data_IF_641397338614
#
_entry.id   IF_641397338614
#
_cell.length_a   1.000
_cell.length_b   1.000
_cell.length_c   1.000
_cell.angle_alpha   90.00
_cell.angle_beta   90.00
_cell.angle_gamma   90.00
#
_symmetry.space_group_name_H-M   'P 1'
#
loop_
_entity.id
_entity.type
_entity.pdbx_description
1 polymer ?
#
# COMPACT_ATOMS: atom_id res chain seq x y z
N UNK A 1 -7.65 -3.97 -32.02
CA UNK A 1 -7.74 -5.41 -31.77
C UNK A 1 -6.50 -5.77 -30.48
N UNK A 2 -6.57 -6.31 -29.77
CA UNK A 2 -5.51 -6.32 -28.55
C UNK A 2 -4.99 -7.63 -28.00
N UNK A 3 -4.37 -8.38 -28.65
CA UNK A 3 -3.38 -9.61 -28.01
C UNK A 3 -3.42 -9.82 -26.89
N UNK A 4 -4.09 -10.82 -26.33
CA UNK A 4 -3.85 -10.82 -24.85
C UNK A 4 -2.54 -12.45 -25.37
N UNK A 5 -0.94 -11.93 -25.52
CA UNK A 5 -0.04 -13.02 -25.21
C UNK A 5 0.30 -13.19 -23.60
N UNK A 6 -0.06 -14.54 -23.25
CA UNK A 6 0.19 -15.41 -22.05
C UNK A 6 1.22 -15.70 -22.38
N UNK A 7 2.51 -15.39 -21.68
CA UNK A 7 3.59 -16.21 -21.64
C UNK A 7 4.14 -15.74 -20.17
N UNK A 8 4.30 -17.20 -19.52
CA UNK A 8 4.57 -17.12 -18.26
C UNK A 8 5.93 -17.83 -18.83
N UNK A 9 6.70 -17.43 -17.33
CA UNK A 9 8.25 -18.50 -16.90
C UNK A 9 9.25 -17.82 -17.59
N UNK A 10 9.50 -16.30 -16.84
CA UNK A 10 10.53 -15.83 -15.91
C UNK A 10 10.35 -14.71 -15.23
N UNK A 11 9.88 -15.26 -14.16
CA UNK A 11 9.81 -14.09 -12.88
C UNK A 11 10.41 -13.18 -13.03
N UNK A 12 10.86 -11.83 -13.66
CA UNK A 12 10.96 -10.58 -13.69
C UNK A 12 9.79 -9.79 -13.40
N UNK A 13 10.20 -9.46 -12.17
CA UNK A 13 9.14 -8.35 -11.38
C UNK A 13 8.96 -7.27 -13.02
N UNK A 14 8.01 -6.82 -12.92
CA UNK A 14 7.06 -6.09 -13.83
C UNK A 14 7.68 -4.23 -13.33
N UNK A 15 8.85 -3.99 -14.05
CA UNK A 15 9.12 -2.80 -13.76
C UNK A 15 8.12 -1.76 -14.77
N UNK A 16 6.62 -1.33 -13.93
CA UNK A 16 5.92 -0.56 -14.10
C UNK A 16 4.96 0.11 -13.57
N UNK A 17 4.16 1.27 -13.71
CA UNK A 17 3.16 1.81 -13.38
C UNK A 17 1.67 1.23 -13.33
N UNK A 18 1.20 1.58 -12.41
CA UNK A 18 0.15 1.29 -12.20
C UNK A 18 -1.26 2.25 -12.74
N UNK A 19 -1.79 2.43 -13.92
CA UNK A 19 -2.41 3.62 -14.25
C UNK A 19 -3.84 3.42 -13.66
N UNK A 20 -4.11 2.33 -13.79
CA UNK A 20 -5.79 2.58 -13.81
C UNK A 20 -6.05 1.17 -13.07
N UNK A 21 -7.41 0.89 -12.65
CA UNK A 21 -8.14 -0.39 -12.18
C UNK A 21 -9.27 -0.41 -13.01
N UNK A 22 -9.84 -1.40 -13.33
CA UNK A 22 -11.05 -1.41 -14.41
C UNK A 22 -11.62 -2.51 -14.65
N UNK A 23 -12.80 -2.66 -15.01
CA UNK A 23 -13.61 -4.27 -14.53
C UNK A 23 -13.84 -4.78 -16.09
N UNK A 24 -13.53 -5.55 -16.20
CA UNK A 24 -13.37 -7.01 -17.95
C UNK A 24 -13.54 -7.84 -17.30
N UNK A 25 -15.20 -8.33 -17.70
CA UNK A 25 -15.81 -9.49 -17.66
C UNK A 25 -16.26 -9.97 -16.03
N UNK A 26 -17.07 -8.49 -15.72
CA UNK A 26 -17.43 -8.35 -14.32
C UNK A 26 -16.20 -8.11 -12.95
N UNK A 27 -15.05 -8.77 -13.54
CA UNK A 27 -13.91 -8.53 -12.45
C UNK A 27 -13.02 -7.80 -12.63
N UNK A 28 -12.65 -6.72 -11.31
CA UNK A 28 -11.69 -5.78 -11.46
C UNK A 28 -10.22 -6.77 -11.98
N UNK A 29 -9.51 -5.74 -12.93
CA UNK A 29 -8.15 -6.00 -13.37
C UNK A 29 -7.55 -4.81 -13.02
N UNK A 30 -6.27 -4.49 -12.83
CA UNK A 30 -5.30 -3.38 -12.95
C UNK A 30 -4.61 -3.45 -14.13
N UNK A 31 -4.75 -2.33 -14.85
CA UNK A 31 -3.79 -2.01 -15.67
C UNK A 31 -2.67 -1.00 -15.65
N UNK A 32 -1.44 -1.90 -16.44
CA UNK A 32 -0.07 -0.86 -16.25
C UNK A 32 0.08 -0.78 -17.13
N UNK A 33 1.35 0.28 -17.37
CA UNK A 33 1.81 0.66 -18.32
C UNK A 33 3.63 0.98 -18.11
N UNK A 34 4.18 0.62 -18.92
CA UNK A 34 5.89 0.35 -18.92
C UNK A 34 6.07 1.70 -19.11
N UNK A 35 6.92 1.96 -19.24
CA UNK A 35 7.95 3.54 -20.02
C UNK A 35 8.07 3.73 -21.25
N UNK A 36 7.59 2.66 -22.29
CA UNK A 36 7.82 2.47 -24.02
C UNK A 36 6.56 3.03 -23.49
N UNK A 37 5.42 3.00 -22.87
CA UNK A 37 4.00 3.15 -23.20
C UNK A 37 2.86 1.90 -23.38
N UNK A 38 3.60 0.69 -23.19
CA UNK A 38 2.75 0.12 -22.82
C UNK A 38 1.97 -0.98 -21.98
N UNK A 39 0.56 -0.58 -22.11
CA UNK A 39 -0.10 -1.39 -21.57
C UNK A 39 -0.57 -2.48 -21.60
N UNK A 40 -0.51 -3.49 -20.08
CA UNK A 40 -0.71 -4.79 -19.99
C UNK A 40 -1.68 -4.78 -18.80
N UNK A 41 -2.64 -5.69 -19.05
CA UNK A 41 -3.92 -6.22 -17.94
C UNK A 41 -3.37 -7.21 -17.38
N UNK A 42 -3.37 -6.91 -15.71
CA UNK A 42 -2.72 -8.07 -14.98
C UNK A 42 -4.29 -8.33 -13.83
N UNK A 43 -4.42 -9.50 -13.88
CA UNK A 43 -5.00 -9.89 -12.14
C UNK A 43 -5.00 -8.70 -10.96
N UNK A 44 -5.38 -8.37 -9.92
CA UNK A 44 -5.48 -7.56 -8.92
C UNK A 44 -5.10 -8.28 -8.18
N UNK A 45 -4.59 -9.52 -7.44
CA UNK A 45 -3.31 -10.43 -7.05
C UNK A 45 -2.41 -9.85 -7.90
N UNK A 46 -1.91 -9.66 -8.79
CA UNK A 46 -0.54 -9.37 -8.87
C UNK A 46 -0.06 -7.61 -9.19
N UNK A 47 -0.92 -7.09 -8.84
CA UNK A 47 -0.51 -5.51 -8.54
C UNK A 47 0.34 -5.70 -7.06
N UNK A 48 0.43 -6.73 -6.58
CA UNK A 48 1.92 -6.43 -5.20
C UNK A 48 3.12 -7.06 -5.71
N UNK A 49 3.22 -7.43 -6.75
CA UNK A 49 3.88 -7.40 -7.55
C UNK A 49 4.86 -6.77 -8.75
N UNK A 50 3.90 -5.27 -8.71
CA UNK A 50 4.68 -4.39 -9.62
C UNK A 50 5.68 -3.60 -8.88
N UNK A 51 6.76 -3.43 -9.29
CA UNK A 51 7.81 -2.30 -8.93
C UNK A 51 7.60 -0.92 -9.39
N UNK A 52 7.55 -0.20 -8.36
CA UNK A 52 7.19 1.41 -9.13
C UNK A 52 8.70 1.55 -9.35
N UNK A 53 8.11 3.23 -11.03
CA UNK A 53 9.50 3.75 -10.45
C UNK A 53 9.67 4.44 -9.51
N UNK A 54 10.67 5.37 -9.59
CA UNK A 54 11.94 5.40 -9.95
C UNK A 54 12.57 3.52 -9.52
N UNK A 55 14.10 3.19 -10.48
CA UNK A 55 14.64 2.20 -9.94
C UNK A 55 16.01 2.24 -9.41
N UNK A 56 16.35 3.59 -9.23
CA UNK A 56 17.58 3.52 -8.19
C UNK A 56 17.12 4.26 -6.90
N UNK A 57 17.90 3.90 -5.97
CA UNK A 57 17.24 3.86 -4.35
C UNK A 57 17.94 4.55 -3.84
N UNK A 58 17.28 5.68 -3.00
CA UNK A 58 18.32 5.62 -0.94
C UNK A 58 16.91 5.67 -0.96
N UNK A 59 17.74 4.96 0.79
CA UNK A 59 17.01 5.14 1.85
C UNK A 59 16.35 6.27 3.12
N UNK A 60 15.16 6.85 3.07
CA UNK A 60 15.32 8.05 3.97
C UNK A 60 14.21 7.74 4.95
N UNK A 61 14.84 7.74 6.52
CA UNK A 61 13.67 7.32 8.15
C UNK A 61 13.08 8.20 8.07
N UNK A 62 11.64 8.51 8.91
CA UNK A 62 11.43 10.08 9.54
C UNK A 62 10.30 9.53 9.94
N UNK A 63 9.63 10.43 10.55
CA UNK A 63 8.18 10.63 11.74
C UNK A 63 7.34 11.48 11.29
N UNK A 64 5.75 11.29 10.93
CA UNK A 64 5.15 12.22 9.91
C UNK A 64 3.55 11.94 10.20
N UNK A 65 2.68 12.69 10.32
CA UNK A 65 1.62 12.84 10.75
C UNK A 65 0.98 12.48 9.47
N UNK A 66 -0.19 11.52 9.40
CA UNK A 66 -0.81 11.45 7.92
C UNK A 66 -1.68 12.44 7.66
N UNK A 67 -2.25 13.06 8.69
CA UNK A 67 -3.27 14.86 8.63
C UNK A 67 -2.31 15.87 7.76
N UNK A 68 -0.89 15.58 7.94
CA UNK A 68 0.03 16.39 6.62
C UNK A 68 0.24 16.06 5.69
N UNK A 69 -0.50 14.96 5.20
CA UNK A 69 -0.22 14.40 3.80
C UNK A 69 -1.07 15.22 3.01
N UNK A 70 -0.67 15.75 1.45
CA UNK A 70 -1.69 16.27 0.65
C UNK A 70 -1.71 15.12 -1.04
N UNK A 71 -2.60 15.18 -1.32
CA UNK A 71 -2.78 14.63 -2.74
C UNK A 71 -2.19 15.77 -3.69
N UNK A 72 -1.41 14.95 -4.38
CA UNK A 72 -0.79 15.77 -5.53
C UNK A 72 -1.17 14.90 -6.71
N UNK A 73 -0.76 15.68 -8.05
CA UNK A 73 -0.79 14.76 -9.40
C UNK A 73 -0.01 14.00 -9.97
N UNK A 74 -0.34 12.99 -9.83
CA UNK A 74 0.63 11.58 -10.66
C UNK A 74 1.91 12.11 -11.38
N UNK A 75 0.81 13.37 -12.64
CA UNK A 75 1.98 13.56 -13.84
C UNK A 75 3.03 14.28 -13.35
N UNK A 76 3.54 14.96 -12.14
CA UNK A 76 4.32 15.44 -11.61
C UNK A 76 5.31 14.50 -11.31
N UNK A 77 4.95 13.18 -10.87
CA UNK A 77 5.84 12.27 -10.55
C UNK A 77 5.71 11.11 -11.90
N UNK A 78 5.70 10.93 -12.67
CA UNK A 78 5.78 10.43 -13.90
C UNK A 78 6.02 11.22 -14.77
N UNK A 79 6.05 12.28 -15.08
CA UNK A 79 6.92 13.51 -15.91
C UNK A 79 8.76 12.91 -15.30
N UNK A 80 8.58 13.03 -14.10
CA UNK A 80 10.02 12.73 -12.95
C UNK A 80 10.90 11.45 -13.18
N UNK A 81 9.99 10.74 -13.39
CA UNK A 81 10.56 8.80 -14.16
C UNK A 81 10.84 8.67 -15.53
N UNK A 82 10.36 10.12 -16.44
CA UNK A 82 10.16 9.89 -17.62
C UNK A 82 8.98 8.42 -18.51
N UNK A 83 7.50 8.71 -17.93
CA UNK A 83 6.64 8.18 -18.01
C UNK A 83 5.92 8.81 -19.15
N UNK A 84 4.91 8.19 -19.92
CA UNK A 84 4.04 9.02 -20.75
C UNK A 84 3.18 9.81 -19.72
N UNK A 85 2.70 10.76 -20.39
CA UNK A 85 1.90 11.95 -19.26
C UNK A 85 0.31 11.45 -19.43
N UNK A 86 -0.33 10.54 -20.38
CA UNK A 86 -1.67 10.02 -20.39
C UNK A 86 -1.20 8.72 -19.12
N UNK A 87 -0.33 8.31 -19.31
CA UNK A 87 -0.69 7.04 -17.74
C UNK A 87 -0.95 7.67 -16.70
N UNK A 88 -1.11 9.17 -16.43
CA UNK A 88 -1.58 10.08 -15.08
C UNK A 88 -2.83 10.09 -15.26
N UNK A 89 -3.21 10.44 -13.42
CA UNK A 89 -4.50 10.74 -12.98
C UNK A 89 -5.77 9.81 -12.34
N UNK A 90 -4.78 8.64 -12.42
CA UNK A 90 -6.19 7.03 -11.79
C UNK A 90 -5.18 6.36 -11.02
N UNK A 91 -4.00 7.16 -10.76
CA UNK A 91 -3.10 6.64 -9.22
C UNK A 91 -2.72 7.86 -8.73
N UNK A 92 -3.35 7.97 -7.07
CA UNK A 92 -2.77 9.12 -6.55
C UNK A 92 -1.74 8.83 -6.07
N UNK A 93 -0.68 10.36 -5.55
CA UNK A 93 0.70 10.50 -5.43
C UNK A 93 0.66 11.34 -4.18
N UNK A 94 0.97 10.86 -2.93
CA UNK A 94 0.81 12.08 -1.62
C UNK A 94 1.81 12.50 -1.74
N UNK A 95 2.24 14.27 -1.47
CA UNK A 95 3.11 14.75 -1.36
C UNK A 95 3.09 14.69 0.42
N UNK A 96 4.58 14.64 0.97
CA UNK A 96 5.02 15.15 2.09
C UNK A 96 6.11 15.49 2.62
N UNK A 97 6.36 16.46 3.72
CA UNK A 97 7.28 17.71 3.84
C UNK A 97 7.96 16.78 4.82
N UNK A 98 9.50 16.52 5.15
CA UNK A 98 9.89 15.57 6.28
C UNK A 98 11.22 16.00 6.37
N UNK A 99 12.15 16.61 7.37
CA UNK A 99 13.45 16.62 7.80
C UNK A 99 14.50 17.72 6.60
N UNK A 100 13.32 19.11 6.17
CA UNK A 100 13.39 19.81 4.91
C UNK A 100 13.71 19.10 4.08
N UNK A 101 12.67 17.84 3.31
CA UNK A 101 12.62 17.65 1.79
C UNK A 101 11.16 17.28 1.95
N UNK A 102 10.77 16.83 0.54
CA UNK A 102 9.29 16.30 -0.21
C UNK A 102 9.68 15.08 -0.63
N UNK A 103 8.60 14.38 -0.51
CA UNK A 103 8.41 13.04 -0.96
C UNK A 103 7.36 12.84 -1.48
N UNK A 104 6.97 12.64 -2.59
CA UNK A 104 6.49 12.05 -3.30
C UNK A 104 6.13 10.26 -3.77
N UNK A 105 5.15 9.91 -2.81
CA UNK A 105 4.76 8.48 -2.08
C UNK A 105 3.27 8.39 -3.50
N UNK A 106 3.36 7.17 -3.93
CA UNK A 106 2.71 6.90 -5.19
C UNK A 106 1.56 5.82 -3.67
N UNK A 107 0.06 5.98 -4.08
CA UNK A 107 -0.83 5.67 -3.20
C UNK A 107 -0.44 3.85 -3.01
N UNK A 108 -0.32 2.93 -4.20
CA UNK A 108 0.20 1.58 -4.35
C UNK A 108 1.75 1.36 -2.98
N UNK A 109 2.40 2.52 -2.94
CA UNK A 109 3.58 2.20 -2.54
C UNK A 109 3.08 2.32 -0.74
N UNK A 110 1.90 3.49 -0.35
CA UNK A 110 1.66 3.27 0.71
C UNK A 110 0.52 2.04 1.51
N UNK A 111 -0.25 1.43 0.44
CA UNK A 111 -0.89 0.58 0.62
C UNK A 111 -0.35 -1.04 0.40
N UNK A 112 0.85 -0.93 0.02
CA UNK A 112 1.92 -1.72 0.04
C UNK A 112 2.72 -2.06 1.21
N UNK A 113 3.16 -1.01 1.80
CA UNK A 113 3.67 -0.78 3.39
C UNK A 113 2.91 -1.06 4.45
N UNK A 114 1.12 -0.34 4.08
CA UNK A 114 0.46 -1.21 5.38
C UNK A 114 -0.08 -2.26 5.20
N UNK A 115 -0.34 -3.33 3.98
CA UNK A 115 -0.82 -4.30 3.58
C UNK A 115 -0.48 -5.69 3.22
N UNK A 116 0.71 -5.49 2.65
CA UNK A 116 1.43 -6.55 1.71
C UNK A 116 2.18 -7.52 2.41
N UNK A 117 1.90 -7.59 4.03
CA UNK A 117 2.84 -8.71 4.12
C UNK A 117 1.81 -9.80 4.65
N UNK A 118 0.80 -10.04 3.87
CA UNK A 118 0.23 -11.75 3.33
C UNK A 118 -0.47 -11.72 2.13
N UNK A 119 -0.12 -12.32 1.45
CA UNK A 119 -0.83 -12.62 0.24
C UNK A 119 -2.51 -12.65 -0.16
N UNK A 120 -2.83 -13.68 1.38
CA UNK A 120 -4.30 -13.96 1.49
C UNK A 120 -5.06 -12.47 1.35
N UNK A 121 -4.22 -11.67 2.80
CA UNK A 121 -4.55 -10.25 3.33
C UNK A 121 -5.00 -9.11 2.41
N UNK A 122 -4.05 -9.23 0.58
CA UNK A 122 -4.50 -8.53 -0.04
C UNK A 122 -5.26 -8.69 -0.79
N UNK A 123 -5.64 -9.67 -0.95
CA UNK A 123 -6.94 -10.10 -2.07
C UNK A 123 -8.24 -9.52 -1.32
N UNK A 124 -8.22 -9.45 -0.19
CA UNK A 124 -9.60 -9.07 0.52
C UNK A 124 -9.57 -7.61 0.68
N UNK A 125 -8.64 -6.78 0.49
CA UNK A 125 -8.81 -5.39 0.35
C UNK A 125 -9.63 -4.87 -0.76
N UNK A 126 -9.52 -5.43 -2.30
CA UNK A 126 -10.51 -5.14 -3.37
C UNK A 126 -11.81 -6.24 -3.16
N UNK A 127 -12.60 -6.50 -1.99
CA UNK A 127 -13.78 -6.95 -1.63
C UNK A 127 -14.49 -5.93 -0.56
N UNK A 128 -15.69 -6.75 -0.86
CA UNK A 128 -17.12 -4.79 0.08
C UNK A 128 -16.75 -6.06 1.59
N UNK A 129 -16.57 -7.04 1.67
CA UNK A 129 -16.37 -7.43 3.14
C UNK A 129 -15.11 -8.04 3.25
N UNK A 130 -13.95 -7.74 3.01
CA UNK A 130 -12.94 -7.71 2.65
C UNK A 130 -11.87 -8.40 4.28
N UNK A 131 -12.56 -7.19 5.14
CA UNK A 131 -12.00 -7.26 6.88
C UNK A 131 -12.71 -7.87 7.55
N UNK A 132 -14.07 -8.26 7.32
CA UNK A 132 -15.06 -9.19 8.02
C UNK A 132 -14.53 -10.75 7.93
N UNK A 133 -14.48 -10.80 6.48
CA UNK A 133 -13.72 -12.08 5.96
C UNK A 133 -12.24 -12.76 6.43
N UNK A 134 -11.85 -11.78 6.63
CA UNK A 134 -10.48 -12.12 7.25
C UNK A 134 -10.36 -12.00 8.81
N UNK A 135 -10.86 -11.41 9.89
CA UNK A 135 -11.12 -11.72 11.26
C UNK A 135 -12.40 -11.13 11.45
N UNK A 136 -12.76 -11.52 12.79
CA UNK A 136 -13.85 -10.75 13.23
C UNK A 136 -13.72 -10.32 15.15
N UNK A 137 -14.18 -9.54 15.18
CA UNK A 137 -14.04 -9.19 17.34
C UNK A 137 -14.58 -11.04 17.89
N UNK A 138 -13.75 -11.06 19.24
CA UNK A 138 -13.65 -12.14 20.17
C UNK A 138 -13.36 -11.58 21.57
N UNK A 139 -14.19 -11.96 22.39
CA UNK A 139 -13.65 -11.66 23.81
C UNK A 139 -12.85 -13.09 24.31
N UNK A 140 -11.85 -12.49 25.06
CA UNK A 140 -11.01 -13.85 25.20
C UNK A 140 -10.36 -12.97 27.35
N UNK A 141 -10.73 -13.37 28.10
CA UNK A 141 -10.77 -13.23 29.25
C UNK A 141 -11.19 -11.92 29.71
N UNK A 142 -12.17 -11.21 29.54
CA UNK A 142 -12.85 -9.90 29.27
C UNK A 142 -12.35 -8.78 28.42
N UNK A 143 -11.55 -8.96 27.59
CA UNK A 143 -10.40 -8.36 26.48
C UNK A 143 -10.79 -8.86 25.02
N UNK A 144 -11.14 -7.54 24.71
CA UNK A 144 -11.31 -7.46 23.37
C UNK A 144 -10.64 -7.74 22.20
N UNK A 145 -10.33 -8.56 21.22
CA UNK A 145 -9.58 -9.38 20.82
C UNK A 145 -10.17 -9.34 19.22
N UNK A 146 -8.97 -10.05 18.18
CA UNK A 146 -9.38 -10.35 17.17
C UNK A 146 -9.03 -11.62 16.48
N UNK A 147 -9.94 -12.47 16.40
CA UNK A 147 -9.64 -13.84 15.64
C UNK A 147 -9.71 -13.84 13.68
N UNK A 148 -9.07 -14.71 13.53
CA UNK A 148 -8.60 -15.10 11.98
C UNK A 148 -9.83 -15.91 11.53
N UNK A 149 -10.79 -15.66 10.43
CA UNK A 149 -12.27 -15.93 10.14
C UNK A 149 -11.21 -17.35 8.99
N UNK A 150 -10.53 -16.92 8.60
CA UNK A 150 -9.90 -17.64 7.56
C UNK A 150 -8.97 -19.04 8.03
N UNK A 151 -9.13 -20.19 7.59
CA UNK A 151 -8.22 -21.41 7.69
C UNK A 151 -6.89 -21.00 6.90
N UNK A 152 -6.16 -19.90 7.75
CA UNK A 152 -4.84 -19.58 7.10
C UNK A 152 -4.49 -20.29 8.28
N UNK A 153 -3.77 -21.87 7.69
CA UNK A 153 -3.08 -22.55 8.36
C UNK A 153 -2.61 -21.99 9.56
N UNK A 154 -2.61 -22.33 10.94
CA UNK A 154 -2.39 -21.51 12.38
C UNK A 154 -1.13 -21.65 12.24
N UNK A 155 -0.21 -22.13 11.96
CA UNK A 155 1.13 -22.09 11.92
C UNK A 155 2.21 -21.26 11.16
N UNK A 156 1.89 -20.07 10.33
CA UNK A 156 2.46 -19.38 10.46
C UNK A 156 2.42 -18.26 9.78
N UNK A 157 1.27 -17.17 10.19
CA UNK A 157 0.67 -16.09 10.78
C UNK A 157 1.54 -15.09 11.47
N UNK A 158 2.16 -13.99 10.99
CA UNK A 158 3.23 -13.30 12.29
C UNK A 158 2.16 -12.42 12.44
N UNK A 159 2.74 -12.35 14.01
CA UNK A 159 2.20 -11.61 15.30
C UNK A 159 1.37 -10.26 14.70
N UNK A 160 2.63 -9.59 13.96
CA UNK A 160 2.06 -8.31 13.53
C UNK A 160 1.04 -7.81 12.54
N UNK A 161 0.94 -8.88 12.11
CA UNK A 161 -0.06 -9.03 11.29
C UNK A 161 -1.45 -8.72 11.79
N UNK A 162 -1.80 -9.48 13.27
CA UNK A 162 -2.58 -9.28 13.85
C UNK A 162 -2.67 -8.20 14.88
N UNK A 163 -1.88 -7.88 15.03
CA UNK A 163 -2.27 -5.85 15.69
C UNK A 163 -2.49 -5.40 14.45
N UNK A 164 -1.71 -5.22 13.41
CA UNK A 164 -2.23 -4.11 12.20
C UNK A 164 -4.04 -4.58 12.26
N UNK A 165 -4.65 -5.77 11.87
CA UNK A 165 -6.00 -6.08 11.70
C UNK A 165 -6.76 -5.55 12.79
N UNK A 166 -6.25 -5.96 13.97
CA UNK A 166 -7.13 -5.28 15.10
C UNK A 166 -7.02 -3.94 15.55
N UNK A 167 -5.99 -3.12 14.67
CA UNK A 167 -6.53 -1.86 14.56
C UNK A 167 -6.92 -0.99 13.53
N UNK A 168 -6.72 -1.71 12.36
CA UNK A 168 -7.90 -1.32 11.67
C UNK A 168 -9.22 -1.99 11.78
N UNK A 169 -9.68 -2.95 12.44
CA UNK A 169 -10.70 -3.28 13.19
C UNK A 169 -11.62 -2.29 14.01
N UNK A 170 -10.85 -1.82 14.93
CA UNK A 170 -11.29 -0.85 16.07
C UNK A 170 -11.15 0.41 15.96
N UNK A 171 -10.25 0.57 15.29
CA UNK A 171 -9.98 2.58 14.67
C UNK A 171 -10.81 2.67 13.67
N UNK A 172 -11.80 3.63 13.71
CA UNK A 172 -12.38 4.23 12.55
C UNK A 172 -11.96 4.58 11.34
N UNK A 173 -11.28 5.46 11.74
CA UNK A 173 -10.59 6.11 10.35
C UNK A 173 -8.96 4.85 9.92
N UNK A 174 -8.72 4.17 10.65
CA UNK A 174 -7.84 3.08 10.12
C UNK A 174 -9.02 2.03 9.66
N UNK A 175 -9.90 1.25 9.54
CA UNK A 175 -11.29 0.96 9.49
C UNK A 175 -11.77 1.68 7.94
N UNK A 176 -11.94 2.98 7.79
CA UNK A 176 -12.30 3.66 6.48
C UNK A 176 -11.11 3.39 5.57
N UNK A 177 -9.46 3.47 6.05
CA UNK A 177 -8.39 3.17 5.24
C UNK A 177 -8.77 2.21 4.48
N UNK A 178 -8.60 1.17 5.42
CA UNK A 178 -9.36 0.03 4.65
C UNK A 178 -10.25 -0.40 3.18
N UNK A 179 -11.19 0.24 4.19
CA UNK A 179 -12.56 0.07 2.62
C UNK A 179 -12.71 1.52 1.76
N UNK A 180 -11.73 1.98 1.76
CA UNK A 180 -10.91 3.17 0.69
C UNK A 180 -10.47 2.24 -0.19
N UNK A 181 -9.78 1.52 -0.25
CA UNK A 181 -8.77 1.12 -0.86
C UNK A 181 -10.17 0.02 -2.18
N UNK A 182 -10.86 -0.44 -1.54
CA UNK A 182 -11.77 -1.20 -2.91
C UNK A 182 -13.07 -0.21 -3.39
N UNK A 183 -13.46 1.07 -2.54
CA UNK A 183 -14.10 1.82 -3.51
C UNK A 183 -13.15 2.28 -4.05
N UNK A 184 -12.51 3.07 -4.00
CA UNK A 184 -11.39 3.90 -4.83
C UNK A 184 -11.14 2.34 -6.46
N UNK A 185 -10.91 1.55 -6.13
CA UNK A 185 -11.01 0.36 -7.13
C UNK A 185 -12.13 0.40 -7.84
N UNK A 186 -13.13 0.28 -7.45
CA UNK A 186 -14.33 0.17 -8.02
C UNK A 186 -14.86 1.91 -8.93
N UNK A 187 -14.27 3.02 -8.54
CA UNK A 187 -14.29 4.53 -9.15
C UNK A 187 -13.00 4.29 -10.09
N UNK A 188 -12.02 3.13 -10.08
CA UNK A 188 -10.79 2.91 -11.33
C UNK A 188 -9.94 3.42 -11.25
N UNK A 189 -9.62 3.87 -10.05
CA UNK A 189 -8.34 4.64 -9.61
C UNK A 189 -7.55 3.47 -8.41
N UNK A 190 -6.01 3.43 -8.34
CA UNK A 190 -5.18 3.68 -7.49
C UNK A 190 -5.30 4.44 -6.17
N UNK A 191 -6.17 3.96 -4.84
CA UNK A 191 -6.40 5.30 -4.35
C UNK A 191 -6.34 4.61 -2.72
N UNK A 192 -5.86 5.48 -1.88
CA UNK A 192 -6.53 5.11 -0.20
C UNK A 192 -6.87 6.32 0.57
N UNK A 193 -7.50 6.57 1.93
CA UNK A 193 -7.89 7.25 2.09
C UNK A 193 -7.13 7.33 3.51
N UNK A 194 -6.29 8.48 4.11
CA UNK A 194 -5.09 8.33 5.08
C UNK A 194 -6.31 7.87 6.50
N UNK A 195 -5.31 7.44 7.24
CA UNK A 195 -6.01 7.05 8.47
C UNK A 195 -5.28 8.72 9.59
N UNK A 196 -6.15 8.43 10.73
CA UNK A 196 -5.65 9.37 11.24
C UNK A 196 -4.66 9.08 12.48
N UNK A 197 -3.01 9.16 12.07
CA UNK A 197 -2.05 8.51 12.44
C UNK A 197 -0.63 8.97 12.42
N UNK A 198 -0.63 8.80 13.05
CA UNK A 198 1.62 9.47 13.59
C UNK A 198 2.65 7.50 13.16
N UNK A 199 3.23 8.34 11.83
CA UNK A 199 3.73 7.45 11.38
C UNK A 199 5.16 7.07 11.52
N UNK A 200 5.97 6.16 11.61
CA UNK A 200 7.55 6.14 11.02
C UNK A 200 7.78 5.59 10.38
N UNK A 201 8.32 5.83 9.20
CA UNK A 201 8.09 5.37 8.26
C UNK A 201 9.50 5.20 7.39
N UNK A 202 9.98 4.53 6.42
CA UNK A 202 11.17 4.58 5.49
C UNK A 202 11.18 4.68 4.38
N UNK A 203 11.10 5.92 3.78
CA UNK A 203 10.97 5.93 2.36
C UNK A 203 12.24 5.36 1.52
N UNK A 204 11.98 4.51 0.40
CA UNK A 204 12.94 4.42 -0.49
C UNK A 204 12.89 4.77 -1.56
N UNK A 205 13.87 5.57 -2.58
CA UNK A 205 13.27 6.63 -3.85
C UNK A 205 14.54 7.31 -4.72
N UNK A 206 14.25 7.61 -5.71
CA UNK A 206 15.08 8.55 -6.44
C UNK A 206 14.90 10.08 -5.70
N UNK A 207 16.56 10.44 -4.81
CA UNK A 207 16.63 11.82 -5.30
C UNK A 207 16.75 12.65 -6.22
N UNK A 208 15.90 13.56 -6.44
CA UNK A 208 15.66 14.90 -7.65
C UNK A 208 16.06 16.59 -6.87
N UNK A 209 15.69 17.30 -7.75
CA UNK A 209 15.97 18.13 -7.74
C UNK A 209 17.43 18.96 -6.51
N UNK A 210 18.53 18.01 -6.91
CA UNK A 210 19.65 17.88 -6.18
C UNK A 210 19.00 17.71 -4.34
N UNK A 211 18.11 16.64 -4.03
CA UNK A 211 18.18 15.95 -3.03
C UNK A 211 17.10 16.70 -2.34
N UNK A 212 16.13 17.53 -2.60
CA UNK A 212 14.95 18.05 -2.28
C UNK A 212 14.08 17.68 -2.08
N UNK A 213 13.58 17.00 -3.14
CA UNK A 213 12.41 15.89 -3.45
C UNK A 213 13.26 14.40 -3.74
N UNK A 214 12.12 13.47 -2.98
CA UNK A 214 12.31 12.50 -3.27
C UNK A 214 11.17 11.20 -3.52
N UNK A 215 11.32 10.46 -5.27
CA UNK A 215 10.47 9.60 -5.76
C UNK A 215 10.34 8.23 -5.21
N UNK A 216 9.56 8.35 -4.03
CA UNK A 216 9.24 6.92 -3.39
C UNK A 216 8.96 6.01 -4.82
N UNK A 217 9.84 4.93 -4.36
CA UNK A 217 8.99 3.63 -5.17
C UNK A 217 8.61 2.46 -4.38
N UNK A 218 9.16 2.72 -2.91
CA UNK A 218 9.06 1.74 -1.98
C UNK A 218 8.88 2.59 -0.51
N UNK A 219 7.61 2.13 -0.01
CA UNK A 219 7.81 2.56 1.94
C UNK A 219 7.54 1.28 2.58
N UNK A 220 8.34 1.37 3.63
CA UNK A 220 7.96 0.62 4.93
C UNK A 220 7.47 1.10 5.73
N UNK A 221 6.43 0.47 6.44
CA UNK A 221 5.80 1.53 7.76
C UNK A 221 6.55 0.50 9.13
N UNK A 222 7.17 1.19 9.68
CA UNK A 222 7.68 0.49 11.03
C UNK A 222 6.78 1.03 12.33
N UNK A 223 6.37 2.38 12.41
CA UNK A 223 5.67 2.31 13.73
C UNK A 223 4.35 3.10 13.41
N UNK A 224 3.05 2.82 14.03
CA UNK A 224 1.44 3.27 13.88
C UNK A 224 1.46 3.85 15.35
N UNK A 225 1.38 4.90 15.28
CA UNK A 225 0.39 5.56 16.40
C UNK A 225 -0.95 6.26 16.27
N UNK A 226 -2.06 5.67 16.52
CA UNK A 226 -3.69 6.31 16.33
C UNK A 226 -3.90 7.30 17.13
N UNK A 227 -4.15 8.93 16.19
CA UNK A 227 -4.34 9.75 17.00
C UNK A 227 -6.30 9.90 17.47
N UNK A 228 -6.79 8.76 17.29
CA UNK A 228 -8.17 8.80 17.67
C UNK A 228 -8.77 7.22 18.81
N UNK A 229 -9.80 8.00 19.22
CA UNK A 229 -10.14 7.28 20.13
C UNK A 229 -10.55 5.57 19.08
N UNK A 230 -10.85 3.98 19.66
CA UNK A 230 -11.09 3.12 19.16
C UNK A 230 -12.86 3.62 19.20
N UNK A 231 -13.71 2.76 18.37
CA UNK A 231 -15.09 2.29 18.38
C UNK A 231 -15.17 2.15 19.86
N UNK A 232 -16.79 3.26 20.55
CA UNK A 232 -17.06 2.15 21.95
C UNK A 232 -17.31 1.09 22.12
N UNK A 233 -17.28 0.43 21.68
CA UNK A 233 -18.11 -0.81 22.08
C UNK A 233 -16.34 -2.07 22.06
N UNK A 234 -15.24 -1.49 21.32
CA UNK A 234 -13.87 -1.77 21.37
C UNK A 234 -13.90 -1.55 22.85
N UNK A 235 -13.74 -0.66 23.56
CA UNK A 235 -13.28 -0.86 24.50
C UNK A 235 -11.55 -0.36 24.79
N UNK A 236 -10.82 -0.17 25.47
CA UNK A 236 -9.08 -0.04 25.57
C UNK A 236 -8.91 -0.79 24.56
N UNK A 237 -8.14 0.08 23.74
CA UNK A 237 -7.06 -0.45 22.89
C UNK A 237 -5.68 -0.20 22.23
N UNK A 238 -4.51 -0.76 22.24
CA UNK A 238 -3.50 -0.46 22.10
C UNK A 238 -3.57 0.56 20.51
N UNK A 239 -3.16 1.34 21.05
CA UNK A 239 -2.76 2.67 19.72
C UNK A 239 -1.61 2.90 19.18
N UNK A 240 -0.65 2.10 20.14
CA UNK A 240 1.05 1.92 19.75
C UNK A 240 1.14 0.68 18.56
N UNK A 241 1.60 0.61 17.62
CA UNK A 241 2.19 -0.97 16.92
C UNK A 241 3.20 -0.88 16.31
N UNK A 242 4.04 -1.56 16.72
CA UNK A 242 5.40 -1.94 16.84
C UNK A 242 5.50 -2.91 15.33
N UNK A 243 6.12 -2.31 14.20
CA UNK A 243 7.09 -3.19 13.51
C UNK A 243 8.10 -2.94 12.99
N UNK A 244 9.20 -4.00 13.29
CA UNK A 244 10.46 -4.25 12.67
C UNK A 244 10.40 -3.77 11.98
N UNK A 245 11.36 -2.69 11.22
CA UNK A 245 12.13 -2.43 9.80
C UNK A 245 12.92 -3.63 9.70
N UNK A 246 12.38 -5.11 8.90
CA UNK A 246 13.24 -5.72 8.51
C UNK A 246 14.98 -5.47 8.23
N UNK A 247 15.72 -5.61 8.90
CA UNK A 247 17.04 -4.93 8.98
C UNK A 247 18.02 -5.55 7.81
N UNK A 248 17.31 -6.38 7.26
CA UNK A 248 18.09 -7.10 5.96
C UNK A 248 17.00 -7.36 4.82
N UNK A 249 15.72 -7.22 4.85
CA UNK A 249 14.89 -7.40 3.59
C UNK A 249 14.82 -6.37 2.60
N UNK A 250 14.92 -5.29 2.73
CA UNK A 250 15.46 -4.31 1.46
C UNK A 250 16.86 -4.23 0.74
N UNK A 251 17.39 -4.86 1.51
CA UNK A 251 18.72 -5.18 0.74
C UNK A 251 18.20 -6.61 -0.16
N UNK A 252 17.78 -7.29 0.16
CA UNK A 252 17.31 -8.93 -0.30
C UNK A 252 16.78 -8.30 -1.24
N UNK A 253 15.50 -7.81 -1.41
CA UNK A 253 14.33 -7.17 -2.47
C UNK A 253 15.10 -6.25 -3.67
N UNK A 254 16.09 -5.40 -3.15
CA UNK A 254 16.78 -4.68 -4.00
C UNK A 254 18.09 -5.25 -4.31
N UNK A 255 18.50 -6.49 -3.97
CA UNK A 255 19.38 -7.05 -4.60
C UNK A 255 19.90 -8.46 -5.42
N UNK A 256 18.35 -8.42 -5.97
CA UNK A 256 18.02 -9.24 -6.70
C UNK A 256 18.13 -8.64 -8.09
N UNK A 257 19.39 -7.66 -8.53
CA UNK A 257 19.63 -7.05 -9.64
C UNK A 257 20.74 -8.08 -10.17
#
# INVERSE_FOLDING_TARGET
>A
MTIYSSNESRRRYQKSWLESIQRVDGRLCAITTSKDGIKNQIALDGIRKIHLPPHASRSVNFHTNTGDWEVEDSRRYLEACGYPADAAGMHDVFRVKADGREMLIPALALIKALFKQHLASYRHLYHPTGLESLCRPVEIAGNKAIELSLRLGHRSTPDHMFDLLRWIYYFPSARATWNSVYRAALAGKCSIALPKANLRVAVTGEPRARGTIILANLLTVGNIEALEEPYEWAGDQPRFLTREFAKGRLESELAVR
#
